data_IF_604643995290
#
_entry.id   IF_604643995290
#
_cell.length_a   1.000
_cell.length_b   1.000
_cell.length_c   1.000
_cell.angle_alpha   90.00
_cell.angle_beta   90.00
_cell.angle_gamma   90.00
#
_symmetry.space_group_name_H-M   'P 1'
#
loop_
_entity.id
_entity.type
_entity.pdbx_description
1 polymer ?
#
# COMPACT_ATOMS: atom_id res chain seq x y z
N UNK A 1 2.81 -11.35 -2.53
CA UNK A 1 3.34 -10.62 -3.77
C UNK A 1 3.13 -10.15 -4.99
N UNK A 2 1.89 -10.47 -4.85
CA UNK A 2 1.32 -9.62 -6.37
C UNK A 2 1.25 -7.80 -6.29
N UNK A 3 0.61 -7.68 -5.03
CA UNK A 3 0.47 -6.29 -5.18
C UNK A 3 1.87 -5.48 -4.64
N UNK A 4 2.62 -6.06 -4.21
CA UNK A 4 4.24 -5.29 -4.39
C UNK A 4 4.76 -5.64 -5.51
N UNK A 5 4.66 -6.94 -6.28
CA UNK A 5 5.31 -6.83 -8.00
C UNK A 5 4.40 -5.77 -8.78
N UNK A 6 3.33 -5.31 -8.70
CA UNK A 6 2.41 -4.32 -9.57
C UNK A 6 2.76 -2.65 -9.00
N UNK A 7 2.91 -2.66 -7.77
CA UNK A 7 3.32 -1.50 -7.10
C UNK A 7 4.73 -1.19 -7.93
N UNK A 8 5.77 -2.00 -7.38
CA UNK A 8 7.24 -2.04 -7.89
C UNK A 8 7.47 -1.91 -9.08
N UNK A 9 6.67 -2.53 -10.31
CA UNK A 9 6.47 -2.01 -11.70
C UNK A 9 6.06 -0.53 -12.11
N UNK A 10 4.68 0.25 -11.54
CA UNK A 10 4.88 1.18 -11.30
C UNK A 10 5.24 2.13 -11.21
N UNK A 11 6.38 1.91 -9.98
CA UNK A 11 7.54 2.84 -9.52
C UNK A 11 8.62 2.80 -10.69
N UNK A 12 8.89 1.39 -11.16
CA UNK A 12 10.04 1.49 -12.21
C UNK A 12 9.24 2.08 -13.67
N UNK A 13 8.56 1.72 -13.68
CA UNK A 13 7.91 2.39 -15.12
C UNK A 13 7.72 3.64 -15.51
N UNK A 14 6.69 4.62 -14.30
CA UNK A 14 6.13 5.65 -14.48
C UNK A 14 7.05 6.30 -13.68
N UNK A 15 7.99 6.18 -12.66
CA UNK A 15 8.89 7.19 -11.71
C UNK A 15 8.18 8.10 -10.96
N UNK A 16 6.59 7.28 -10.48
CA UNK A 16 5.83 8.22 -9.23
C UNK A 16 5.12 7.02 -8.61
N UNK A 17 4.98 7.89 -7.33
CA UNK A 17 4.15 6.56 -6.88
C UNK A 17 2.42 6.24 -7.20
N UNK A 18 2.13 5.03 -6.97
CA UNK A 18 0.77 4.78 -8.00
C UNK A 18 -0.41 6.00 -6.92
N UNK A 19 -1.37 6.05 -7.43
CA UNK A 19 -2.75 6.57 -7.11
C UNK A 19 -3.24 5.58 -6.19
N UNK A 20 -3.67 6.64 -5.23
CA UNK A 20 -4.75 5.72 -4.55
C UNK A 20 -6.00 4.87 -5.03
N UNK A 21 -6.40 5.17 -6.40
CA UNK A 21 -7.26 4.29 -7.00
C UNK A 21 -6.52 2.95 -7.49
N UNK A 22 -5.40 2.96 -7.61
CA UNK A 22 -4.50 2.04 -8.16
C UNK A 22 -4.33 1.05 -7.21
N UNK A 23 -4.60 1.62 -6.09
CA UNK A 23 -3.66 0.40 -4.74
C UNK A 23 -5.37 -0.37 -4.23
N UNK A 24 -6.50 0.16 -4.67
CA UNK A 24 -7.76 0.20 -4.29
C UNK A 24 -8.18 -0.97 -5.53
N UNK A 25 -7.77 -0.56 -6.31
CA UNK A 25 -8.26 -1.60 -7.94
C UNK A 25 -7.46 -3.35 -7.85
N UNK A 26 -6.39 -2.86 -7.03
CA UNK A 26 -5.25 -3.72 -6.56
C UNK A 26 -5.95 -4.76 -6.00
N UNK A 27 -6.36 -4.42 -4.60
CA UNK A 27 -6.86 -4.80 -3.67
C UNK A 27 -7.94 -5.52 -3.90
N UNK A 28 -8.99 -4.83 -4.67
CA UNK A 28 -10.22 -5.86 -4.77
C UNK A 28 -9.97 -7.02 -5.97
N UNK A 29 -8.86 -6.94 -6.64
CA UNK A 29 -8.47 -7.88 -7.99
C UNK A 29 -7.60 -9.00 -6.78
N UNK A 30 -7.16 -8.48 -5.62
CA UNK A 30 -7.05 -9.85 -4.83
C UNK A 30 -7.71 -9.94 -4.21
N UNK A 31 -9.10 -9.90 -4.09
CA UNK A 31 -10.12 -9.92 -3.25
C UNK A 31 -10.35 -9.71 -1.92
N UNK A 32 -9.89 -8.34 -1.56
CA UNK A 32 -9.92 -7.55 -0.56
C UNK A 32 -11.25 -6.71 -0.50
N UNK A 33 -11.99 -6.71 0.59
CA UNK A 33 -12.88 -5.86 0.26
C UNK A 33 -12.57 -4.34 1.01
N UNK A 34 -13.23 -3.19 0.83
CA UNK A 34 -12.59 -1.77 1.18
C UNK A 34 -13.24 -2.01 2.46
N UNK A 35 -13.38 -1.08 3.97
CA UNK A 35 -13.96 -1.65 5.02
C UNK A 35 -14.17 -0.16 5.39
N UNK A 36 -12.96 0.74 5.49
CA UNK A 36 -13.14 1.88 5.86
C UNK A 36 -12.32 2.81 4.71
N UNK A 37 -12.56 4.12 4.82
CA UNK A 37 -11.75 5.29 4.12
C UNK A 37 -11.91 6.28 5.07
N UNK A 38 -10.90 6.97 5.20
CA UNK A 38 -10.44 8.73 6.06
C UNK A 38 -9.97 9.50 4.76
N UNK A 39 -10.75 10.35 4.35
CA UNK A 39 -9.91 11.38 3.50
C UNK A 39 -9.38 12.73 3.75
N UNK A 40 -8.62 12.84 4.55
CA UNK A 40 -8.38 14.55 4.81
C UNK A 40 -8.38 15.20 3.58
N UNK A 41 -7.77 16.74 4.44
CA UNK A 41 -7.55 17.64 3.00
C UNK A 41 -6.38 17.36 2.29
N UNK A 42 -4.97 16.81 1.88
CA UNK A 42 -3.94 16.42 1.55
C UNK A 42 -3.90 14.91 2.11
N UNK A 43 -4.48 13.69 2.75
CA UNK A 43 -3.85 12.75 3.41
C UNK A 43 -5.48 11.65 2.75
N UNK A 44 -5.16 10.31 2.68
CA UNK A 44 -6.17 9.46 2.34
C UNK A 44 -5.77 7.93 3.01
N UNK A 45 -6.33 7.78 4.06
CA UNK A 45 -6.49 6.30 4.33
C UNK A 45 -7.49 5.74 4.08
N UNK A 46 -7.38 4.36 3.72
CA UNK A 46 -8.12 3.08 3.33
C UNK A 46 -7.75 2.22 4.09
N UNK A 47 -8.63 1.57 4.52
CA UNK A 47 -8.72 0.20 5.45
C UNK A 47 -9.64 -1.20 4.64
N UNK A 48 -8.98 -2.16 4.37
CA UNK A 48 -9.16 -3.34 3.61
C UNK A 48 -8.91 -4.80 4.34
N UNK A 49 -9.98 -5.38 4.25
CA UNK A 49 -9.84 -6.87 4.54
C UNK A 49 -9.90 -7.52 3.66
N UNK A 50 -9.47 -9.17 3.95
CA UNK A 50 -10.03 -10.44 3.51
C UNK A 50 -9.39 -11.40 4.49
N UNK A 51 -10.32 -11.94 4.48
CA UNK A 51 -10.90 -13.04 5.95
C UNK A 51 -10.10 -12.96 7.21
N UNK A 52 -8.82 -12.86 7.56
CA UNK A 52 -8.45 -12.75 8.92
C UNK A 52 -7.22 -11.88 8.63
N UNK A 53 -6.94 -11.32 7.53
CA UNK A 53 -5.59 -10.12 6.91
C UNK A 53 -6.41 -8.89 6.92
N UNK A 54 -5.78 -7.95 7.25
CA UNK A 54 -6.29 -6.46 7.14
C UNK A 54 -5.38 -5.88 6.14
N UNK A 55 -5.27 -4.87 6.05
CA UNK A 55 -3.96 -4.21 5.30
C UNK A 55 -5.09 -2.38 5.80
N UNK A 56 -4.09 -1.70 5.75
CA UNK A 56 -4.30 0.11 5.76
C UNK A 56 -3.08 0.17 4.99
N UNK A 57 -3.91 1.50 3.76
CA UNK A 57 -3.20 2.29 3.05
C UNK A 57 -3.32 3.36 3.12
N UNK A 58 -2.06 4.08 3.54
CA UNK A 58 -2.37 5.56 3.73
C UNK A 58 -1.34 6.33 2.37
N UNK A 59 -1.78 7.56 1.89
CA UNK A 59 -1.37 8.38 1.30
C UNK A 59 -1.18 9.85 1.24
N UNK A 60 0.06 10.28 1.18
CA UNK A 60 0.08 11.93 1.54
C UNK A 60 0.74 12.23 0.17
N UNK A 61 0.06 12.87 -0.71
CA UNK A 61 0.26 12.77 -2.38
C UNK A 61 1.09 13.92 -2.46
N UNK A 62 1.12 14.70 -1.25
CA UNK A 62 2.05 16.08 -1.27
C UNK A 62 3.78 15.73 -1.10
N UNK A 63 4.07 14.84 -0.25
CA UNK A 63 5.65 14.41 0.30
C UNK A 63 5.81 12.95 -0.42
N UNK A 64 5.20 12.58 -1.55
CA UNK A 64 5.10 11.67 -2.36
C UNK A 64 5.39 10.04 -0.90
N UNK A 65 4.24 10.18 -0.72
CA UNK A 65 4.18 9.05 0.70
C UNK A 65 3.24 8.03 0.05
N UNK A 66 3.75 6.80 0.26
CA UNK A 66 3.23 5.25 0.60
C UNK A 66 3.14 5.04 1.40
N UNK A 67 2.28 4.66 2.73
CA UNK A 67 2.33 3.94 3.40
C UNK A 67 1.74 2.23 3.48
N UNK A 68 1.99 1.33 3.24
CA UNK A 68 1.38 -0.15 3.36
C UNK A 68 1.28 -0.91 4.58
N UNK A 69 0.88 -0.91 5.44
CA UNK A 69 0.34 -2.01 6.37
C UNK A 69 -0.33 -3.46 6.69
N UNK A 70 0.32 -4.74 6.65
CA UNK A 70 -0.75 -5.71 6.38
C UNK A 70 -0.34 -6.17 8.22
N UNK A 71 -1.36 -6.90 8.67
CA UNK A 71 -1.96 -7.08 9.58
C UNK A 71 -2.86 -8.05 9.88
N UNK A 72 -2.56 -8.78 10.82
CA UNK A 72 -3.39 -10.44 10.93
C UNK A 72 -4.39 -9.83 12.07
N UNK A 73 -5.77 -9.56 11.52
CA UNK A 73 -6.98 -9.43 12.23
C UNK A 73 -7.88 -10.29 13.56
N UNK A 74 -7.40 -11.33 13.52
CA UNK A 74 -7.75 -12.47 14.40
C UNK A 74 -6.57 -13.32 15.31
N UNK A 75 -5.28 -12.39 15.21
CA UNK A 75 -3.66 -12.75 15.89
C UNK A 75 -3.01 -12.12 16.61
N UNK A 76 -2.75 -12.69 17.71
CA UNK A 76 -1.76 -11.57 18.04
C UNK A 76 -0.91 -10.72 17.49
N UNK A 77 -1.10 -9.40 17.64
CA UNK A 77 0.29 -8.70 16.85
C UNK A 77 1.24 -8.78 16.61
N UNK A 78 1.86 -9.72 17.30
CA UNK A 78 3.29 -10.33 17.06
C UNK A 78 3.71 -11.08 15.60
N UNK A 79 2.68 -10.64 14.32
CA UNK A 79 2.86 -11.26 13.29
C UNK A 79 2.99 -9.98 12.05
N UNK A 80 2.31 -8.86 12.95
CA UNK A 80 2.70 -7.58 11.64
C UNK A 80 3.44 -7.51 10.93
N UNK A 81 3.14 -7.11 9.32
CA UNK A 81 4.45 -6.98 8.89
C UNK A 81 4.17 -5.35 7.85
N UNK A 82 4.92 -4.49 8.09
CA UNK A 82 4.72 -3.21 7.93
C UNK A 82 6.08 -3.03 6.74
N UNK A 83 5.53 -2.12 5.68
CA UNK A 83 6.01 -1.72 5.03
C UNK A 83 5.77 -0.02 4.79
N UNK A 84 7.35 0.66 5.12
CA UNK A 84 7.28 1.91 5.25
C UNK A 84 8.19 2.39 3.83
N UNK A 85 7.41 3.07 2.76
CA UNK A 85 8.03 3.51 1.75
C UNK A 85 8.26 5.39 2.46
N UNK A 86 8.80 5.90 2.30
CA UNK A 86 9.66 7.25 2.59
C UNK A 86 10.34 7.89 1.83
N UNK A 87 10.33 8.54 1.20
CA UNK A 87 11.65 8.79 -0.01
C UNK A 87 12.19 7.84 -1.23
N UNK A 88 11.76 7.29 -2.26
CA UNK A 88 12.66 6.64 -2.77
C UNK A 88 13.30 7.73 -3.71
N UNK A 89 14.66 7.52 -3.40
CA UNK A 89 15.77 8.15 -4.90
C UNK A 89 15.88 6.05 -5.67
N UNK A 90 15.71 7.10 -6.55
CA UNK A 90 15.91 5.70 -8.35
C UNK A 90 17.87 6.00 -7.76
N UNK A 91 18.30 5.43 -6.97
CA UNK A 91 19.62 5.08 -7.91
C UNK A 91 19.65 3.66 -8.78
N UNK A 92 20.48 3.65 -10.21
CA UNK A 92 20.42 2.69 -10.95
C UNK A 92 21.12 1.80 -10.14
N UNK A 93 20.54 1.00 -8.96
CA UNK A 93 20.71 -0.26 -9.05
C UNK A 93 20.25 -1.17 -9.01
N UNK A 94 20.02 -2.32 -9.99
CA UNK A 94 19.51 -3.29 -9.73
C UNK A 94 19.35 -4.53 -8.91
N UNK A 95 18.76 -4.29 -7.87
CA UNK A 95 18.45 -5.76 -6.83
C UNK A 95 17.48 -6.56 -7.20
N UNK A 96 18.53 -8.05 -7.04
CA UNK A 96 17.60 -9.20 -7.40
C UNK A 96 16.88 -9.33 -6.12
#
# INVERSE_FOLDING_TARGET
MALAGWIGEHLIIRKSLPKPSFVDKALKKLGFSLVGEEIGEDEYSYFFKRKDVGISAFFEPSNDLLFLQIYPLKKKITSGISVRSQYIEFYDQFVV
#
